data_IF_906168693072
#
_entry.id   IF_906168693072
#
_cell.length_a   1.000
_cell.length_b   1.000
_cell.length_c   1.000
_cell.angle_alpha   90.00
_cell.angle_beta   90.00
_cell.angle_gamma   90.00
#
_symmetry.space_group_name_H-M   'P 1'
#
loop_
_entity.id
_entity.type
_entity.pdbx_description
1 polymer ?
#
# COMPACT_ATOMS: atom_id res chain seq x y z
N UNK A 1 -21.74 -0.15 -11.19
CA UNK A 1 -21.36 -1.32 -10.15
C UNK A 1 -19.65 -0.84 -10.65
N UNK A 2 -19.18 -1.01 -10.12
CA UNK A 2 -17.04 -1.67 -10.40
C UNK A 2 -17.22 -3.30 -9.62
N UNK A 3 -17.13 -4.13 -10.69
CA UNK A 3 -16.44 -4.96 -10.48
C UNK A 3 -15.49 -5.31 -9.57
N UNK A 4 -14.91 -6.22 -8.18
CA UNK A 4 -13.86 -5.97 -7.80
C UNK A 4 -12.79 -6.60 -8.09
N UNK A 5 -12.59 -7.23 -9.66
CA UNK A 5 -11.42 -7.38 -10.37
C UNK A 5 -10.76 -6.57 -11.05
N UNK A 6 -11.82 -5.39 -11.64
CA UNK A 6 -11.30 -4.15 -12.00
C UNK A 6 -10.74 -3.14 -11.04
N UNK A 7 -10.82 -3.43 -9.94
CA UNK A 7 -10.43 -2.32 -8.95
C UNK A 7 -9.22 -3.06 -8.80
N UNK A 8 -9.04 -4.18 -8.19
CA UNK A 8 -7.76 -5.01 -8.12
C UNK A 8 -7.01 -5.09 -8.89
N UNK A 9 -7.17 -4.77 -10.17
CA UNK A 9 -6.10 -4.99 -11.62
C UNK A 9 -5.94 -3.42 -11.45
N UNK A 10 -6.40 -2.52 -11.39
CA UNK A 10 -6.48 -1.04 -11.10
C UNK A 10 -5.08 -0.79 -10.44
N UNK A 11 -5.05 -1.34 -8.85
CA UNK A 11 -4.23 -1.31 -8.13
C UNK A 11 -2.68 -2.27 -8.30
N UNK A 12 -2.57 -2.59 -9.03
CA UNK A 12 -1.30 -4.06 -9.64
C UNK A 12 -0.01 -3.38 -9.77
N UNK A 13 -0.26 -1.64 -10.43
CA UNK A 13 0.61 -0.95 -10.49
C UNK A 13 1.06 -0.34 -9.35
N UNK A 14 0.41 0.24 -8.74
CA UNK A 14 0.59 0.63 -7.61
C UNK A 14 1.09 0.31 -6.21
N UNK A 15 0.68 -1.35 -6.43
CA UNK A 15 1.00 -2.46 -5.40
C UNK A 15 2.54 -2.38 -5.78
N UNK A 16 3.19 -3.14 -7.02
CA UNK A 16 4.06 -3.44 -7.55
C UNK A 16 5.28 -2.26 -7.39
N UNK A 17 4.82 -1.01 -7.53
CA UNK A 17 5.45 0.22 -7.37
C UNK A 17 5.95 0.63 -5.89
N UNK A 18 5.18 0.16 -4.84
CA UNK A 18 5.11 0.18 -3.52
C UNK A 18 5.59 -0.39 -2.78
N UNK A 19 5.80 -2.03 -2.73
CA UNK A 19 6.09 -3.09 -2.48
C UNK A 19 8.04 -3.38 -3.26
N UNK A 20 8.07 -3.14 -4.38
CA UNK A 20 9.31 -3.06 -5.04
C UNK A 20 9.98 -1.36 -4.42
N UNK A 21 9.44 -0.06 -3.83
CA UNK A 21 9.83 0.98 -2.95
C UNK A 21 10.51 0.65 -2.05
N UNK A 22 9.98 -0.54 -1.21
CA UNK A 22 9.98 -0.99 0.18
C UNK A 22 10.92 -1.97 0.11
N UNK A 23 11.00 -2.69 -0.64
CA UNK A 23 12.27 -3.87 -1.08
C UNK A 23 13.88 -2.90 -1.24
N UNK A 24 13.27 -2.08 -2.12
CA UNK A 24 14.46 -0.97 -2.29
C UNK A 24 15.46 -0.29 -0.97
N UNK A 25 14.25 0.12 -0.08
CA UNK A 25 14.62 0.82 0.93
C UNK A 25 15.29 -0.02 2.22
N UNK A 26 14.24 -1.47 2.21
CA UNK A 26 15.55 -2.36 3.42
C UNK A 26 16.60 -2.93 2.49
N UNK A 27 16.77 -2.71 1.27
CA UNK A 27 18.29 -3.53 0.58
C UNK A 27 19.14 -2.27 0.79
N UNK A 28 18.86 -0.75 0.70
CA UNK A 28 19.85 0.39 0.78
C UNK A 28 20.07 -0.05 2.52
N UNK A 29 19.04 0.24 3.17
CA UNK A 29 19.28 0.13 4.69
C UNK A 29 20.30 -0.55 5.08
N UNK A 30 20.26 -2.26 4.63
CA UNK A 30 21.39 -3.39 4.82
C UNK A 30 22.57 -2.86 4.31
N UNK A 31 22.70 -2.69 3.02
CA UNK A 31 24.11 -2.07 2.62
C UNK A 31 24.47 -0.91 3.73
N UNK A 32 23.78 -0.08 3.72
CA UNK A 32 24.37 1.23 4.83
C UNK A 32 24.94 0.59 6.31
N UNK A 33 24.09 -0.44 6.85
CA UNK A 33 24.11 -0.72 8.30
C UNK A 33 25.13 -1.87 8.10
N UNK A 34 25.64 -2.49 7.20
CA UNK A 34 26.64 -3.47 6.95
C UNK A 34 26.16 -5.12 6.73
N UNK A 35 24.65 -5.12 7.09
CA UNK A 35 24.20 -6.39 7.19
C UNK A 35 23.92 -7.07 6.34
N UNK A 36 25.06 -8.27 6.21
CA UNK A 36 25.07 -9.35 5.02
C UNK A 36 24.46 -10.61 4.69
N UNK A 37 24.15 -10.80 3.91
CA UNK A 37 22.83 -12.01 3.62
C UNK A 37 22.87 -13.21 4.14
N UNK A 38 22.60 -14.20 4.18
CA UNK A 38 22.98 -15.66 4.66
C UNK A 38 24.39 -15.99 3.52
N UNK A 39 24.93 -16.76 4.65
CA UNK A 39 25.50 -17.53 3.31
C UNK A 39 24.80 -18.44 2.58
N UNK A 40 25.64 -18.98 1.26
CA UNK A 40 24.80 -19.83 0.20
C UNK A 40 24.33 -21.20 0.97
N UNK A 41 25.41 -21.58 1.84
CA UNK A 41 24.87 -22.72 2.44
C UNK A 41 23.73 -22.87 3.49
N UNK A 42 23.19 -21.86 3.70
CA UNK A 42 22.47 -22.02 5.07
C UNK A 42 21.39 -21.72 4.55
N UNK A 43 20.95 -21.13 2.85
CA UNK A 43 20.08 -20.70 2.31
C UNK A 43 19.15 -22.42 1.65
N UNK A 44 18.09 -22.53 1.78
CA UNK A 44 17.73 -23.67 1.30
C UNK A 44 17.45 -23.45 -0.53
N UNK A 45 17.58 -24.66 -1.37
CA UNK A 45 17.30 -24.45 -2.72
C UNK A 45 15.84 -24.29 -2.81
N UNK A 46 15.31 -23.11 -3.64
CA UNK A 46 13.94 -22.72 -4.20
C UNK A 46 13.22 -24.39 -4.46
N UNK A 47 14.12 -25.24 -5.26
CA UNK A 47 13.62 -26.34 -5.67
C UNK A 47 12.46 -27.18 -4.70
N UNK A 48 13.34 -27.22 -3.08
CA UNK A 48 13.01 -28.49 -2.12
C UNK A 48 12.32 -27.41 -1.68
N UNK A 49 12.19 -26.22 -1.62
CA UNK A 49 11.40 -25.61 -0.80
C UNK A 49 9.76 -25.71 -1.37
N UNK A 50 9.92 -25.74 -3.00
CA UNK A 50 8.79 -25.50 -3.85
C UNK A 50 8.46 -27.37 -3.68
N UNK A 51 8.58 -28.38 -3.43
CA UNK A 51 8.50 -29.59 -3.98
C UNK A 51 7.85 -29.81 -2.34
N UNK A 52 8.29 -29.32 -1.91
CA UNK A 52 8.04 -28.95 -0.04
C UNK A 52 6.39 -29.03 0.05
N UNK A 53 6.48 -27.00 -0.55
CA UNK A 53 5.26 -25.82 -0.12
C UNK A 53 4.47 -26.24 -1.11
N UNK A 54 4.40 -26.75 -2.21
CA UNK A 54 3.50 -26.46 -3.52
C UNK A 54 2.17 -26.29 -3.46
N UNK A 55 1.29 -27.58 -2.30
CA UNK A 55 0.20 -27.51 -1.98
C UNK A 55 -1.06 -26.36 -1.08
N UNK A 56 0.46 -25.23 -0.73
CA UNK A 56 0.16 -24.30 -0.44
C UNK A 56 -0.24 -22.85 -0.85
N UNK A 57 0.37 -23.36 -2.55
CA UNK A 57 -0.80 -22.44 -3.77
C UNK A 57 -1.53 -22.40 -4.32
N UNK A 58 -2.46 -23.67 -4.05
CA UNK A 58 -3.46 -24.46 -4.45
C UNK A 58 -4.83 -23.32 -4.32
N UNK A 59 -4.75 -23.33 -2.75
CA UNK A 59 -5.61 -22.40 -2.06
C UNK A 59 -5.75 -21.38 -2.74
N UNK A 60 -4.36 -20.46 -2.88
CA UNK A 60 -4.71 -19.25 -3.41
C UNK A 60 -5.19 -18.71 -5.03
N UNK A 61 -4.17 -20.11 -6.00
CA UNK A 61 -4.92 -20.52 -7.14
C UNK A 61 -6.38 -20.64 -7.24
N UNK A 62 -7.16 -20.73 -6.18
CA UNK A 62 -8.81 -21.49 -6.18
C UNK A 62 -9.61 -20.45 -6.32
N UNK A 63 -8.64 -19.31 -5.25
CA UNK A 63 -9.48 -17.69 -4.51
C UNK A 63 -9.19 -17.08 -5.87
N UNK A 64 -7.68 -17.07 -6.53
CA UNK A 64 -7.54 -16.27 -7.98
C UNK A 64 -8.83 -16.96 -9.03
N UNK A 65 -8.86 -17.96 -9.13
CA UNK A 65 -9.61 -18.25 -10.27
C UNK A 65 -10.91 -18.02 -9.91
N UNK A 66 -11.80 -18.21 -9.00
CA UNK A 66 -13.33 -18.00 -8.61
C UNK A 66 -13.19 -16.33 -8.98
N UNK A 67 -12.07 -15.29 -8.54
CA UNK A 67 -12.34 -14.04 -8.69
C UNK A 67 -12.46 -13.76 -10.25
N UNK A 68 -11.26 -14.42 -10.85
CA UNK A 68 -11.56 -13.80 -12.32
C UNK A 68 -12.95 -14.66 -13.31
N UNK A 69 -12.95 -15.48 -12.42
CA UNK A 69 -14.58 -15.75 -12.64
C UNK A 69 -15.93 -14.71 -12.65
N UNK A 70 -15.56 -13.85 -12.04
CA UNK A 70 -16.36 -12.64 -11.65
C UNK A 70 -17.06 -13.23 -10.18
N UNK A 71 -16.67 -14.32 -9.54
CA UNK A 71 -17.40 -14.61 -8.23
C UNK A 71 -17.03 -13.39 -7.07
N UNK A 72 -17.96 -13.77 -6.15
CA UNK A 72 -17.50 -12.82 -4.84
C UNK A 72 -16.11 -13.24 -4.45
N UNK A 73 -15.49 -12.03 -3.39
CA UNK A 73 -14.55 -12.78 -2.68
C UNK A 73 -14.68 -13.56 -1.67
N UNK A 74 -15.92 -13.36 -0.83
CA UNK A 74 -16.33 -13.95 -0.08
C UNK A 74 -16.40 -15.61 0.01
N UNK A 75 -17.14 -16.04 -1.71
CA UNK A 75 -17.13 -17.82 -1.64
C UNK A 75 -15.84 -17.55 -2.30
N UNK A 76 -14.68 -16.96 -2.98
CA UNK A 76 -13.16 -17.23 -3.36
C UNK A 76 -12.71 -17.73 -2.15
N UNK A 77 -13.16 -16.89 -1.29
CA UNK A 77 -12.25 -17.17 0.26
C UNK A 77 -12.56 -18.39 1.32
N UNK A 78 -14.15 -18.85 0.93
CA UNK A 78 -15.11 -19.94 1.44
C UNK A 78 -14.25 -21.64 1.31
N UNK A 79 -14.13 -21.37 -0.40
CA UNK A 79 -13.63 -22.57 -1.20
C UNK A 79 -12.06 -22.15 -0.87
N UNK A 80 -11.09 -21.23 -0.88
CA UNK A 80 -9.39 -21.45 -0.04
C UNK A 80 -9.61 -21.82 0.71
N UNK A 81 -10.42 -21.54 1.76
CA UNK A 81 -10.45 -22.28 3.16
C UNK A 81 -10.37 -23.93 3.29
N UNK A 82 -11.67 -24.07 2.43
CA UNK A 82 -11.93 -25.20 2.02
C UNK A 82 -10.83 -26.14 1.44
N UNK A 83 -10.73 -25.75 0.26
CA UNK A 83 -9.17 -26.50 -0.68
C UNK A 83 -8.33 -26.15 0.40
N UNK A 84 -7.64 -25.49 1.46
CA UNK A 84 -6.64 -25.59 2.51
C UNK A 84 -6.58 -26.66 3.64
N UNK A 85 -8.23 -27.11 4.07
CA UNK A 85 -8.34 -27.84 4.85
C UNK A 85 -7.90 -29.42 4.01
N UNK A 86 -8.76 -29.80 3.17
CA UNK A 86 -8.44 -31.15 1.96
C UNK A 86 -7.18 -30.81 1.68
N UNK A 87 -6.49 -29.80 1.63
CA UNK A 87 -4.98 -30.58 1.05
C UNK A 87 -3.90 -30.42 2.52
N UNK A 88 -4.45 -30.27 3.19
CA UNK A 88 -3.60 -30.45 4.50
C UNK A 88 -3.59 -31.74 4.56
N UNK A 89 -4.42 -32.32 4.36
CA UNK A 89 -4.47 -33.76 4.29
C UNK A 89 -3.43 -34.90 3.50
N UNK A 90 -2.68 -34.36 2.42
CA UNK A 90 -1.99 -34.99 1.28
C UNK A 90 -1.07 -34.93 2.53
N UNK A 91 -0.28 -34.44 3.64
CA UNK A 91 0.38 -34.95 3.55
C UNK A 91 0.29 -34.71 5.49
N UNK A 92 1.46 -35.93 5.98
CA UNK A 92 0.93 -36.36 7.28
C UNK A 92 1.37 -35.58 8.17
N UNK A 93 2.59 -34.41 7.61
CA UNK A 93 2.96 -33.37 8.53
C UNK A 93 2.22 -31.76 8.56
N UNK A 94 1.07 -32.04 8.06
CA UNK A 94 0.17 -30.86 7.39
C UNK A 94 -1.21 -31.40 8.08
N UNK A 95 -1.54 -32.82 7.93
CA UNK A 95 -2.69 -33.18 8.25
C UNK A 95 -3.51 -32.80 9.50
N UNK A 96 -4.37 -31.59 9.02
CA UNK A 96 -5.08 -31.26 10.29
C UNK A 96 -6.18 -32.16 10.79
N UNK A 97 -5.60 -32.49 12.36
CA UNK A 97 -7.27 -33.28 12.92
C UNK A 97 -8.57 -32.37 12.99
N UNK A 98 -9.69 -33.32 13.43
CA UNK A 98 -10.68 -32.45 13.74
C UNK A 98 -10.96 -31.60 15.01
N UNK A 99 -10.02 -31.60 15.64
CA UNK A 99 -9.89 -31.07 16.89
C UNK A 99 -8.91 -29.39 16.66
N UNK A 100 -7.94 -29.62 15.33
CA UNK A 100 -7.78 -28.36 15.22
C UNK A 100 -8.44 -27.99 13.98
N UNK A 101 -9.10 -28.70 13.02
CA UNK A 101 -10.35 -27.83 12.60
C UNK A 101 -11.09 -27.11 13.08
N UNK A 102 -11.91 -28.02 14.29
CA UNK A 102 -12.84 -27.16 15.05
C UNK A 102 -11.78 -25.91 16.37
N UNK A 103 -10.70 -26.02 16.36
CA UNK A 103 -9.80 -24.77 17.18
C UNK A 103 -9.53 -23.34 15.98
N UNK A 104 -9.37 -23.70 14.71
CA UNK A 104 -9.12 -23.23 13.73
C UNK A 104 -10.74 -22.24 13.55
N UNK A 105 -11.44 -23.00 13.10
CA UNK A 105 -12.89 -21.89 13.53
C UNK A 105 -13.27 -21.36 14.70
N UNK A 106 -12.72 -21.57 15.61
CA UNK A 106 -12.95 -21.20 16.99
C UNK A 106 -12.50 -19.71 17.15
N UNK A 107 -11.25 -19.77 16.92
CA UNK A 107 -9.75 -18.71 16.09
C UNK A 107 -10.94 -17.83 15.68
N UNK A 108 -11.05 -18.36 14.11
CA UNK A 108 -11.65 -17.20 12.92
C UNK A 108 -12.83 -16.79 13.55
N UNK A 109 -13.73 -17.06 14.37
CA UNK A 109 -14.72 -16.59 15.14
C UNK A 109 -14.51 -15.67 15.50
N UNK A 110 -13.68 -15.93 16.74
CA UNK A 110 -13.29 -14.59 17.71
C UNK A 110 -12.53 -13.54 17.12
N UNK A 111 -12.06 -13.84 16.15
CA UNK A 111 -10.93 -13.00 15.93
C UNK A 111 -11.74 -12.11 14.87
N UNK A 112 -12.96 -12.64 14.41
CA UNK A 112 -13.98 -12.14 13.50
C UNK A 112 -14.97 -10.99 14.47
N UNK A 113 -15.34 -11.46 15.70
CA UNK A 113 -16.34 -10.98 16.56
C UNK A 113 -16.05 -9.24 16.60
N UNK A 114 -14.82 -9.03 16.75
CA UNK A 114 -13.95 -7.74 16.83
C UNK A 114 -14.83 -6.48 15.27
N UNK A 115 -13.52 -7.24 14.79
CA UNK A 115 -14.40 -7.02 13.66
C UNK A 115 -16.02 -6.29 13.20
N UNK A 116 -16.55 -7.36 13.44
CA UNK A 116 -18.44 -7.60 13.36
C UNK A 116 -18.33 -6.45 14.47
N UNK A 117 -18.04 -6.08 15.53
CA UNK A 117 -18.60 -4.67 16.37
C UNK A 117 -17.60 -3.79 16.13
N UNK A 118 -16.99 -3.96 15.06
CA UNK A 118 -16.25 -2.73 14.34
C UNK A 118 -17.08 -1.94 13.75
N UNK A 119 -17.89 -3.25 12.70
CA UNK A 119 -18.48 -2.54 11.84
C UNK A 119 -20.03 -1.81 11.81
N UNK A 120 -20.62 -3.35 12.61
CA UNK A 120 -22.08 -2.89 13.12
C UNK A 120 -21.65 -1.53 14.18
N UNK A 121 -20.91 -0.96 14.69
CA UNK A 121 -20.58 0.80 15.49
C UNK A 121 -20.48 1.34 14.51
N UNK A 122 -19.62 1.29 13.08
CA UNK A 122 -19.81 1.95 12.04
C UNK A 122 -21.25 2.26 11.32
N UNK A 123 -21.73 1.06 11.47
CA UNK A 123 -23.09 1.53 10.34
C UNK A 123 -23.93 2.54 10.93
N UNK A 124 -23.58 2.35 12.95
CA UNK A 124 -24.36 3.75 13.29
C UNK A 124 -23.94 5.10 13.12
N UNK A 125 -22.47 5.24 13.09
CA UNK A 125 -22.00 6.52 12.80
C UNK A 125 -22.10 7.02 11.59
N UNK A 126 -22.11 5.83 10.21
CA UNK A 126 -22.61 6.67 9.02
C UNK A 126 -24.21 6.98 8.97
N UNK A 127 -24.72 6.12 9.09
CA UNK A 127 -26.44 6.23 9.24
C UNK A 127 -26.55 7.95 10.17
N UNK A 128 -26.42 8.55 11.12
CA UNK A 128 -26.04 9.51 11.54
C UNK A 128 -25.23 10.63 10.52
N UNK A 129 -24.28 10.12 9.74
CA UNK A 129 -23.59 11.35 8.56
C UNK A 129 -24.02 11.47 7.65
N UNK A 130 -25.16 10.52 7.22
CA UNK A 130 -26.06 10.65 5.86
C UNK A 130 -27.18 11.33 6.43
N UNK A 131 -28.29 10.87 7.39
CA UNK A 131 -29.00 11.32 7.87
C UNK A 131 -28.93 13.06 8.56
N UNK A 132 -27.61 13.70 8.65
CA UNK A 132 -27.45 15.04 9.31
C UNK A 132 -27.26 15.42 7.93
N UNK A 133 -26.91 15.00 7.08
CA UNK A 133 -25.92 15.51 5.66
C UNK A 133 -24.69 15.59 6.43
N UNK A 134 -24.26 15.60 7.57
CA UNK A 134 -22.73 16.03 7.92
C UNK A 134 -21.84 15.77 7.26
N UNK A 135 -21.87 14.80 5.98
CA UNK A 135 -20.83 14.13 5.00
C UNK A 135 -20.67 14.98 3.32
N UNK A 136 -21.76 15.53 3.44
CA UNK A 136 -21.43 16.36 2.15
C UNK A 136 -21.24 18.33 2.92
N UNK A 137 -21.64 18.44 3.68
CA UNK A 137 -21.44 19.90 4.32
C UNK A 137 -19.55 19.70 4.68
N UNK A 138 -18.93 18.54 5.06
CA UNK A 138 -17.99 18.38 5.15
C UNK A 138 -16.76 18.57 4.09
N UNK A 139 -17.55 18.01 3.21
CA UNK A 139 -16.72 18.00 2.04
C UNK A 139 -16.80 19.10 1.44
N UNK A 140 -17.59 20.04 1.38
CA UNK A 140 -18.46 21.33 1.31
C UNK A 140 -17.23 23.00 1.80
N UNK A 141 -16.70 21.96 2.96
CA UNK A 141 -16.13 23.40 3.92
C UNK A 141 -15.00 22.62 3.52
N UNK A 142 -14.32 21.75 2.86
CA UNK A 142 -13.18 21.16 2.63
C UNK A 142 -12.49 21.89 1.18
N UNK A 143 -13.45 21.83 0.44
CA UNK A 143 -13.43 22.40 -1.41
C UNK A 143 -13.06 23.87 -1.04
N UNK A 144 -14.67 24.48 0.12
CA UNK A 144 -13.94 25.52 0.45
C UNK A 144 -12.69 26.49 1.16
N UNK A 145 -12.08 25.73 2.25
CA UNK A 145 -10.86 26.02 2.70
C UNK A 145 -9.78 25.36 1.71
N UNK A 146 -9.54 24.70 1.02
CA UNK A 146 -8.61 24.38 -0.17
C UNK A 146 -8.82 25.71 -1.36
N UNK A 147 -9.78 26.31 -1.38
CA UNK A 147 -9.81 27.32 -2.13
C UNK A 147 -10.15 26.78 -4.08
N UNK A 148 -10.74 25.37 -4.00
CA UNK A 148 -11.00 25.02 -5.01
C UNK A 148 -9.64 24.51 -5.76
N UNK A 149 -9.01 24.79 -4.76
CA UNK A 149 -7.09 24.19 -5.39
C UNK A 149 -7.14 22.57 -5.52
N UNK A 150 -7.32 21.78 -6.28
CA UNK A 150 -7.21 20.22 -6.21
C UNK A 150 -6.13 19.89 -5.54
N UNK A 151 -4.77 20.40 -5.33
CA UNK A 151 -3.18 19.76 -4.70
C UNK A 151 -3.72 19.89 -3.55
N UNK A 152 -4.12 20.99 -3.34
CA UNK A 152 -4.51 21.54 -1.49
C UNK A 152 -5.94 20.30 -0.83
N UNK A 153 -6.87 20.25 -1.52
CA UNK A 153 -8.05 19.35 -0.88
C UNK A 153 -7.55 18.10 -0.95
N UNK A 154 -6.70 17.79 -2.01
CA UNK A 154 -6.03 16.03 -2.04
C UNK A 154 -4.78 15.85 -0.68
N UNK A 155 -4.21 17.20 -0.50
CA UNK A 155 -3.21 17.07 0.98
C UNK A 155 -4.32 17.10 1.56
N UNK A 156 -4.97 18.00 2.08
CA UNK A 156 -6.26 17.90 3.18
C UNK A 156 -7.23 16.93 3.38
N UNK A 157 -7.27 16.12 2.44
CA UNK A 157 -8.50 15.03 2.15
C UNK A 157 -7.31 13.69 3.04
N UNK A 158 -6.12 13.36 2.13
CA UNK A 158 -5.18 12.91 2.74
C UNK A 158 -4.64 12.45 4.32
N UNK A 159 -4.58 13.98 4.59
CA UNK A 159 -4.01 14.07 5.87
C UNK A 159 -5.36 14.19 6.96
N UNK A 160 -6.40 14.62 6.68
CA UNK A 160 -7.69 14.26 7.55
C UNK A 160 -8.27 12.47 7.61
N UNK A 161 -7.61 11.58 6.71
CA UNK A 161 -8.07 10.02 6.71
C UNK A 161 -6.81 9.82 7.31
N UNK A 162 -5.66 10.06 7.50
CA UNK A 162 -4.70 9.93 8.25
C UNK A 162 -5.03 9.88 9.85
N UNK A 163 -5.32 11.22 10.20
CA UNK A 163 -5.70 11.43 11.62
C UNK A 163 -7.41 9.90 11.96
N UNK A 164 -8.35 10.75 10.74
CA UNK A 164 -9.35 9.56 11.23
C UNK A 164 -8.96 7.77 11.10
N UNK A 165 -8.02 7.26 10.20
CA UNK A 165 -7.31 6.23 10.66
C UNK A 165 -6.87 5.78 11.69
N UNK A 166 -6.02 6.44 12.64
CA UNK A 166 -5.05 6.29 13.60
C UNK A 166 -6.37 5.44 14.51
N UNK A 167 -6.09 4.29 14.67
CA UNK A 167 -6.25 3.74 15.87
C UNK A 167 -7.74 3.20 15.45
N UNK A 168 -8.34 2.80 14.39
CA UNK A 168 -9.10 2.49 13.57
C UNK A 168 -8.85 0.83 12.46
N UNK A 169 -9.40 0.00 11.90
CA UNK A 169 -9.15 -1.11 11.01
C UNK A 169 -9.48 -0.28 9.85
N UNK A 170 -8.37 -0.38 8.75
CA UNK A 170 -8.27 0.15 7.48
C UNK A 170 -9.60 0.21 7.27
N UNK A 171 -10.68 -0.95 7.28
CA UNK A 171 -12.11 -1.15 6.42
C UNK A 171 -12.51 -0.03 7.13
N UNK A 172 -12.68 0.03 8.23
CA UNK A 172 -13.47 1.06 9.20
C UNK A 172 -12.98 2.61 8.88
N UNK A 173 -12.23 3.16 8.48
CA UNK A 173 -11.53 4.49 8.20
C UNK A 173 -12.02 4.42 6.84
N UNK A 174 -11.98 3.70 6.28
CA UNK A 174 -12.28 3.35 4.55
C UNK A 174 -13.64 4.25 4.48
N UNK A 175 -14.59 2.88 4.96
CA UNK A 175 -15.88 3.54 4.99
C UNK A 175 -16.50 4.83 5.57
N UNK A 176 -15.97 5.44 6.94
CA UNK A 176 -16.20 6.89 7.21
C UNK A 176 -15.41 7.70 5.70
N UNK A 177 -14.24 7.23 5.58
CA UNK A 177 -13.94 8.39 4.47
C UNK A 177 -14.15 8.24 3.33
N UNK A 178 -14.99 7.50 3.30
CA UNK A 178 -15.92 7.12 1.73
C UNK A 178 -16.51 7.89 1.36
N UNK A 179 -17.25 8.41 2.35
CA UNK A 179 -18.59 9.01 3.29
C UNK A 179 -18.63 10.99 2.96
N UNK A 180 -17.36 10.64 4.04
CA UNK A 180 -16.92 12.11 4.56
C UNK A 180 -15.92 12.84 3.77
N UNK A 181 -15.11 12.26 3.09
CA UNK A 181 -14.02 12.67 1.91
C UNK A 181 -13.54 12.70 0.92
N UNK A 182 -13.86 11.35 0.23
CA UNK A 182 -14.20 11.26 -1.34
C UNK A 182 -14.99 12.23 -1.87
N UNK A 183 -16.38 12.58 -1.54
CA UNK A 183 -16.79 13.33 -2.08
C UNK A 183 -16.34 14.92 -2.45
N UNK A 184 -15.26 15.29 -1.62
CA UNK A 184 -14.78 16.61 -1.79
C UNK A 184 -14.16 16.45 -3.16
N UNK A 185 -13.61 15.39 -3.64
CA UNK A 185 -12.26 15.02 -4.94
C UNK A 185 -13.13 15.38 -6.32
N UNK A 186 -14.55 14.18 -5.38
CA UNK A 186 -15.35 14.00 -6.86
C UNK A 186 -15.81 15.79 -7.01
N UNK A 187 -16.32 16.43 -5.71
CA UNK A 187 -16.84 17.63 -6.38
C UNK A 187 -15.89 18.78 -7.51
N UNK A 188 -14.42 18.11 -6.99
CA UNK A 188 -13.59 19.28 -7.67
C UNK A 188 -13.45 18.08 -9.33
N UNK A 189 -13.82 17.15 -9.35
CA UNK A 189 -14.50 16.45 -10.83
C UNK A 189 -12.89 15.07 -10.75
N UNK A 190 -12.49 14.58 -9.83
CA UNK A 190 -11.72 13.52 -9.88
C UNK A 190 -12.77 12.46 -9.80
N UNK A 191 -12.33 11.55 -10.97
CA UNK A 191 -13.17 10.54 -10.80
C UNK A 191 -14.01 10.01 -9.40
N UNK A 192 -14.66 8.96 -9.75
CA UNK A 192 -15.00 8.30 -8.53
C UNK A 192 -13.95 7.20 -7.97
N UNK A 193 -13.63 6.29 -8.27
CA UNK A 193 -12.87 5.45 -8.22
C UNK A 193 -11.27 5.82 -7.71
N UNK A 194 -10.95 6.72 -8.61
CA UNK A 194 -9.60 7.57 -7.74
C UNK A 194 -9.64 8.22 -6.42
N UNK A 195 -10.68 8.72 -6.57
CA UNK A 195 -11.13 9.33 -5.29
C UNK A 195 -11.29 8.50 -4.33
N UNK A 196 -12.03 6.94 -4.03
CA UNK A 196 -12.02 6.17 -3.14
C UNK A 196 -10.79 5.70 -2.69
N UNK A 197 -9.52 5.40 -3.74
CA UNK A 197 -8.60 5.33 -3.54
C UNK A 197 -7.73 5.99 -2.95
N UNK A 198 -8.26 7.68 -3.58
CA UNK A 198 -7.25 8.58 -2.16
C UNK A 198 -7.15 8.02 -1.00
N UNK A 199 -8.58 8.36 -0.42
CA UNK A 199 -8.62 7.77 0.82
C UNK A 199 -8.82 6.52 1.47
N UNK A 200 -8.45 5.26 0.94
CA UNK A 200 -8.71 4.08 1.42
C UNK A 200 -6.58 3.95 1.16
N UNK A 201 -5.99 4.43 0.26
CA UNK A 201 -4.63 4.68 0.65
C UNK A 201 -4.00 5.18 1.78
N UNK A 202 -4.91 6.33 2.48
CA UNK A 202 -4.20 7.39 3.16
C UNK A 202 -4.74 6.44 4.80
N UNK A 203 -5.91 6.10 4.95
CA UNK A 203 -6.44 4.86 5.24
C UNK A 203 -5.31 3.75 5.64
N UNK A 204 -4.41 3.59 4.57
CA UNK A 204 -3.69 2.44 5.17
C UNK A 204 -2.52 3.11 5.61
N UNK A 205 -1.98 4.37 5.22
CA UNK A 205 -0.86 5.26 5.98
C UNK A 205 -1.21 5.01 7.15
N UNK A 206 -2.29 5.51 7.87
CA UNK A 206 -2.40 5.57 9.36
C UNK A 206 -1.95 4.53 10.10
N UNK A 207 -1.56 3.24 9.52
CA UNK A 207 -1.41 2.13 10.43
C UNK A 207 -0.31 2.10 10.70
N UNK A 208 1.09 3.02 9.97
CA UNK A 208 2.56 3.19 9.61
C UNK A 208 2.74 4.10 10.33
N UNK A 209 1.74 5.39 10.85
CA UNK A 209 2.16 6.67 10.88
C UNK A 209 2.07 6.81 12.53
N UNK A 210 2.82 7.28 13.20
CA UNK A 210 2.82 7.18 14.50
C UNK A 210 2.10 8.75 15.12
N UNK A 211 1.16 8.66 16.10
CA UNK A 211 1.96 8.04 17.22
C UNK A 211 1.08 6.53 17.50
N UNK A 212 0.11 6.24 16.87
CA UNK A 212 -0.77 4.97 16.94
C UNK A 212 0.08 4.05 16.02
N UNK A 213 0.42 3.58 14.91
CA UNK A 213 1.15 3.43 13.95
C UNK A 213 1.16 1.53 14.11
N UNK A 214 -0.19 1.22 14.78
CA UNK A 214 -0.42 -0.48 14.77
C UNK A 214 0.41 -1.34 14.54
N UNK A 215 0.63 -1.65 13.08
CA UNK A 215 0.84 -2.78 12.19
C UNK A 215 2.78 -2.34 12.68
N UNK A 216 3.35 -1.31 12.67
CA UNK A 216 4.54 -0.93 13.09
C UNK A 216 4.91 -1.82 14.18
N UNK A 217 3.49 -1.67 15.81
CA UNK A 217 4.25 -1.86 17.25
C UNK A 217 3.58 -3.17 16.71
N UNK A 218 3.42 -4.48 15.61
CA UNK A 218 3.02 -5.45 15.87
C UNK A 218 4.60 -5.90 15.19
N UNK A 219 4.78 -5.14 14.47
CA UNK A 219 6.55 -5.36 14.11
C UNK A 219 7.54 -5.53 14.76
N UNK A 220 7.35 -3.97 15.57
CA UNK A 220 8.18 -4.21 16.88
C UNK A 220 7.98 -4.89 18.14
N UNK A 221 7.19 -5.73 18.25
CA UNK A 221 6.53 -6.39 19.30
C UNK A 221 7.39 -8.00 18.38
N UNK A 222 7.70 -8.46 17.36
CA UNK A 222 8.04 -9.39 16.92
C UNK A 222 10.17 -9.31 17.09
N UNK A 223 10.24 -8.22 16.58
CA UNK A 223 11.87 -7.72 16.63
C UNK A 223 12.13 -7.64 18.11
N UNK A 224 11.31 -6.97 19.03
CA UNK A 224 11.53 -6.92 20.28
C UNK A 224 12.58 -5.48 20.20
N UNK A 225 12.05 -4.56 19.62
CA UNK A 225 12.15 -3.11 19.09
C UNK A 225 11.67 -2.28 19.89
N UNK A 226 11.80 -0.96 20.18
CA UNK A 226 10.91 -0.37 20.72
C UNK A 226 9.91 0.48 19.26
N UNK A 227 9.02 0.52 19.89
CA UNK A 227 7.79 0.46 18.91
C UNK A 227 7.79 1.82 18.60
N UNK A 228 7.93 2.77 19.03
CA UNK A 228 8.18 4.27 18.33
C UNK A 228 8.73 4.36 17.35
N UNK A 229 10.16 4.08 18.08
CA UNK A 229 11.33 3.90 16.77
C UNK A 229 10.96 3.26 15.67
N UNK A 230 10.48 2.28 15.77
CA UNK A 230 9.75 1.39 14.62
C UNK A 230 8.86 1.58 13.91
N UNK A 231 7.74 2.65 14.47
CA UNK A 231 6.92 3.36 13.86
C UNK A 231 7.66 4.32 13.07
N UNK A 232 8.53 5.12 13.25
CA UNK A 232 9.24 6.20 12.48
C UNK A 232 9.93 5.53 11.46
N UNK A 233 10.52 4.55 11.65
CA UNK A 233 11.28 3.62 10.82
C UNK A 233 10.26 3.00 9.10
N UNK A 234 8.67 3.08 9.88
CA UNK A 234 7.89 2.52 8.81
C UNK A 234 7.17 3.36 8.44
N UNK A 235 7.52 4.73 8.52
CA UNK A 235 6.89 5.88 8.04
C UNK A 235 7.57 6.20 6.72
N UNK A 236 9.25 6.07 7.42
CA UNK A 236 10.42 6.25 6.61
C UNK A 236 10.28 5.36 5.28
N UNK A 237 9.76 4.30 5.37
CA UNK A 237 10.06 3.30 4.28
C UNK A 237 8.50 2.88 3.55
N UNK A 238 7.79 3.36 4.12
CA UNK A 238 6.40 4.03 3.86
C UNK A 238 5.79 5.24 2.88
N UNK A 239 7.46 5.40 2.93
CA UNK A 239 7.14 7.04 2.01
C UNK A 239 6.24 7.21 0.61
N UNK A 240 6.39 6.20 0.20
CA UNK A 240 5.62 5.91 -1.09
C UNK A 240 3.97 6.33 -0.55
N UNK A 241 3.83 5.64 0.12
CA UNK A 241 2.00 6.04 0.66
C UNK A 241 1.47 7.32 1.04
N UNK A 242 2.31 8.13 1.14
CA UNK A 242 2.13 9.68 1.03
C UNK A 242 2.23 10.13 -0.32
N UNK A 243 2.94 9.72 -1.24
CA UNK A 243 2.88 9.91 -2.59
C UNK A 243 1.49 9.31 -3.54
N UNK A 244 1.07 8.47 -3.39
CA UNK A 244 0.14 7.39 -4.14
C UNK A 244 -1.14 8.62 -4.45
N UNK A 245 -1.66 9.11 -2.93
CA UNK A 245 -2.89 9.37 -3.29
C UNK A 245 -2.83 10.73 -4.13
N UNK A 246 -1.90 11.34 -4.54
CA UNK A 246 -1.55 12.21 -5.63
C UNK A 246 -1.51 11.93 -7.24
N UNK A 247 -0.85 10.24 -6.88
CA UNK A 247 -0.57 9.90 -8.28
C UNK A 247 -1.74 9.10 -8.74
N UNK A 248 -3.15 8.95 -8.36
CA UNK A 248 -4.34 8.56 -8.53
C UNK A 248 -5.07 9.80 -9.15
N UNK A 249 -4.43 10.78 -8.68
CA UNK A 249 -5.39 12.10 -9.15
C UNK A 249 -4.76 12.56 -10.35
N UNK A 250 -3.66 12.61 -10.85
CA UNK A 250 -2.60 13.13 -11.80
C UNK A 250 -1.70 12.17 -12.71
N UNK A 251 -2.37 11.20 -12.50
CA UNK A 251 -1.73 10.55 -13.45
C UNK A 251 -2.07 9.23 -13.60
N UNK A 252 -3.69 9.16 -14.09
CA UNK A 252 -4.77 7.87 -13.94
C UNK A 252 -4.24 7.10 -15.23
N UNK A 253 -2.74 7.07 -15.45
CA UNK A 253 -2.36 5.63 -16.24
C UNK A 253 -1.76 4.76 -15.26
N UNK A 254 -1.30 5.18 -14.30
CA UNK A 254 -0.82 4.16 -12.98
C UNK A 254 -2.30 3.12 -12.48
N UNK A 255 -3.37 3.42 -12.64
CA UNK A 255 -4.32 3.04 -12.32
C UNK A 255 -5.02 2.20 -13.53
N UNK A 256 -3.91 1.59 -14.69
CA UNK A 256 -4.05 1.28 -15.91
C UNK A 256 -5.21 2.05 -16.96
N UNK A 257 -5.16 3.58 -16.62
CA UNK A 257 -6.12 4.52 -17.68
C UNK A 257 -5.31 4.98 -18.68
N UNK A 258 -5.61 4.48 -20.30
CA UNK A 258 -5.11 5.06 -21.29
C UNK A 258 -4.35 4.23 -21.83
N UNK A 259 -3.81 4.65 -23.08
CA UNK A 259 -2.99 3.73 -23.79
C UNK A 259 -1.72 3.01 -23.43
N UNK A 260 -1.26 1.80 -23.70
CA UNK A 260 0.18 1.02 -22.89
C UNK A 260 1.10 1.54 -23.44
N UNK A 261 1.66 2.54 -24.34
CA UNK A 261 2.59 3.37 -24.36
C UNK A 261 2.40 4.42 -22.92
N UNK A 262 1.55 5.24 -22.65
CA UNK A 262 1.26 6.00 -21.09
C UNK A 262 1.35 5.59 -19.94
N UNK A 263 0.71 4.03 -20.15
CA UNK A 263 0.70 3.18 -19.10
C UNK A 263 2.05 2.79 -18.70
N UNK A 264 3.10 2.46 -20.02
CA UNK A 264 4.05 2.03 -19.63
C UNK A 264 5.58 3.01 -19.05
N UNK A 265 5.37 4.02 -20.15
CA UNK A 265 6.21 5.23 -19.75
C UNK A 265 5.62 5.89 -17.82
N UNK A 266 4.60 6.12 -18.00
CA UNK A 266 4.29 6.53 -16.39
C UNK A 266 4.53 5.25 -15.19
N UNK A 267 4.54 4.09 -15.50
CA UNK A 267 5.33 3.16 -14.75
C UNK A 267 6.15 3.00 -14.28
N UNK A 268 7.58 3.36 -15.55
CA UNK A 268 8.42 3.19 -15.53
C UNK A 268 9.54 5.03 -15.25
N UNK A 269 8.53 5.95 -15.58
CA UNK A 269 9.20 6.93 -14.40
C UNK A 269 8.87 6.88 -12.93
N UNK A 270 8.28 6.46 -12.75
CA UNK A 270 7.88 6.38 -11.25
C UNK A 270 8.80 5.21 -10.46
N UNK A 271 8.88 4.55 -11.49
CA UNK A 271 9.84 3.32 -10.80
C UNK A 271 11.06 4.03 -10.56
N UNK A 272 11.51 4.61 -11.63
CA UNK A 272 12.90 5.45 -11.43
C UNK A 272 12.99 6.44 -10.67
N UNK A 273 11.79 7.40 -9.90
CA UNK A 273 11.58 8.49 -9.68
C UNK A 273 11.89 8.04 -7.67
N UNK A 274 11.06 6.70 -7.64
CA UNK A 274 11.03 5.66 -6.47
C UNK A 274 11.75 5.73 -6.17
N UNK A 275 12.83 4.98 -7.10
CA UNK A 275 14.48 4.08 -7.19
C UNK A 275 15.25 5.87 -6.36
N UNK A 276 15.17 6.77 -7.08
CA UNK A 276 16.06 7.89 -6.86
C UNK A 276 15.48 8.67 -5.32
N UNK A 277 14.81 8.24 -4.63
CA UNK A 277 13.95 9.25 -3.95
C UNK A 277 14.17 8.12 -2.77
N UNK A 278 14.39 6.83 -2.67
CA UNK A 278 14.77 5.81 -1.89
C UNK A 278 16.66 5.91 -1.64
N UNK A 279 17.43 6.37 -2.55
CA UNK A 279 18.94 6.50 -2.54
C UNK A 279 18.85 7.94 -1.79
N UNK A 280 17.85 9.21 -1.88
CA UNK A 280 17.99 10.27 -1.18
C UNK A 280 17.77 10.00 0.51
N UNK A 281 16.21 9.17 0.38
CA UNK A 281 16.17 8.69 1.58
C UNK A 281 17.28 8.37 2.76
N UNK A 282 17.74 7.07 1.85
CA UNK A 282 18.40 6.12 2.74
C UNK A 282 20.09 6.96 3.03
N UNK A 283 20.45 7.81 1.74
CA UNK A 283 21.79 8.47 2.56
C UNK A 283 22.80 7.29 1.66
N UNK A 284 22.73 6.11 0.81
CA UNK A 284 23.33 5.47 0.57
C UNK A 284 22.83 4.97 -0.90
N UNK A 285 23.63 4.61 -2.18
CA UNK A 285 23.23 4.18 -3.14
C UNK A 285 23.47 2.06 -3.22
N UNK A 286 23.36 2.08 -4.45
CA UNK A 286 23.16 0.48 -4.54
C UNK A 286 24.89 -0.49 -4.61
N UNK A 287 26.10 1.12 -4.59
CA UNK A 287 27.25 0.64 -4.14
C UNK A 287 27.50 0.88 -2.72
N UNK A 288 28.10 0.33 -1.98
CA UNK A 288 28.23 0.69 -0.23
C UNK A 288 29.32 1.86 0.00
N UNK A 289 28.86 2.95 -0.52
CA UNK A 289 29.02 4.25 0.04
C UNK A 289 28.49 5.27 0.25
N UNK A 290 28.59 5.59 0.93
CA UNK A 290 27.56 6.98 1.52
C UNK A 290 27.50 8.05 0.46
N UNK A 291 26.39 8.65 0.45
CA UNK A 291 25.96 9.66 -0.47
C UNK A 291 25.77 11.16 0.22
N UNK A 292 26.61 12.00 -0.26
CA UNK A 292 26.95 12.89 0.70
C UNK A 292 25.61 13.94 0.27
N UNK A 293 25.06 15.07 1.06
CA UNK A 293 24.28 15.37 1.47
C UNK A 293 24.10 16.44 -0.18
N UNK A 294 24.68 17.16 -0.99
CA UNK A 294 24.35 17.44 -2.02
C UNK A 294 24.08 17.04 -3.12
N UNK A 295 24.32 15.79 -3.37
CA UNK A 295 23.71 14.52 -4.03
C UNK A 295 22.41 13.82 -3.71
N UNK A 296 22.20 13.83 -2.40
CA UNK A 296 20.96 13.30 -2.16
C UNK A 296 19.97 14.57 -2.59
N UNK A 297 20.16 15.56 -2.46
CA UNK A 297 19.39 16.71 -2.66
C UNK A 297 19.54 16.41 -4.25
N UNK A 298 20.18 16.32 -4.92
CA UNK A 298 20.28 16.22 -6.51
C UNK A 298 18.95 14.73 -6.95
N UNK A 299 19.53 13.82 -6.30
CA UNK A 299 18.67 12.60 -6.28
C UNK A 299 17.14 12.81 -6.35
N UNK A 300 16.95 13.39 -4.80
CA UNK A 300 15.18 14.42 -4.33
C UNK A 300 14.87 15.25 -5.62
N UNK A 301 15.43 15.83 -6.22
CA UNK A 301 15.16 16.85 -6.92
C UNK A 301 15.02 16.25 -8.20
N UNK A 302 15.64 15.07 -8.53
CA UNK A 302 15.64 14.28 -9.76
C UNK A 302 14.39 13.26 -9.74
N UNK A 303 13.92 12.76 -8.37
CA UNK A 303 12.47 11.97 -7.99
C UNK A 303 11.18 13.01 -8.31
N UNK A 304 11.44 14.06 -8.01
CA UNK A 304 10.28 14.75 -8.02
C UNK A 304 10.15 15.24 -9.24
N UNK A 305 11.11 15.77 -10.37
CA UNK A 305 11.75 15.31 -11.70
C UNK A 305 9.94 14.42 -12.36
N UNK A 306 10.54 13.00 -11.91
CA UNK A 306 10.20 12.22 -12.66
C UNK A 306 8.70 11.29 -11.95
N UNK A 307 8.47 12.03 -10.75
CA UNK A 307 7.11 11.65 -10.12
C UNK A 307 5.66 13.03 -10.58
N UNK A 308 6.66 13.82 -11.55
CA UNK A 308 5.81 15.21 -11.58
C UNK A 308 4.84 14.55 -12.78
N UNK A 309 3.51 14.74 -12.91
CA UNK A 309 2.95 14.30 -13.92
C UNK A 309 3.33 14.88 -15.33
N UNK A 310 3.86 13.93 -16.18
CA UNK A 310 3.67 14.44 -18.13
C UNK A 310 4.19 15.29 -18.62
N UNK A 311 5.03 15.97 -17.70
CA UNK A 311 5.79 17.09 -18.58
C UNK A 311 7.46 16.38 -18.79
N UNK A 312 7.23 16.21 -20.45
CA UNK A 312 8.76 15.13 -20.89
C UNK A 312 9.84 15.62 -20.73
N UNK A 313 9.75 17.16 -20.96
CA UNK A 313 11.30 18.06 -20.29
C UNK A 313 11.64 17.86 -19.05
N UNK A 314 10.95 17.71 -17.57
CA UNK A 314 11.20 17.61 -16.92
C UNK A 314 11.90 15.89 -16.61
N UNK A 315 11.12 15.13 -17.45
CA UNK A 315 11.96 13.57 -17.28
C UNK A 315 13.59 14.13 -17.93
N UNK A 316 13.91 14.45 -18.74
CA UNK A 316 15.33 15.22 -19.74
C UNK A 316 15.76 15.74 -18.49
N UNK A 317 14.99 16.35 -18.08
CA UNK A 317 15.82 17.14 -16.58
C UNK A 317 16.40 15.94 -15.43
N UNK A 318 15.19 15.44 -15.25
CA UNK A 318 15.65 14.04 -14.10
C UNK A 318 16.78 13.37 -14.71
N UNK A 319 16.50 13.24 -15.77
CA UNK A 319 17.48 12.19 -16.31
C UNK A 319 19.30 12.67 -16.09
N UNK A 320 19.19 14.05 -16.78
CA UNK A 320 20.87 14.98 -16.56
C UNK A 320 20.83 14.89 -14.63
N UNK A 321 20.08 14.99 -14.23
CA UNK A 321 20.64 15.05 -12.69
C UNK A 321 20.96 13.71 -11.96
N UNK A 322 20.14 12.45 -12.57
CA UNK A 322 21.36 11.05 -12.29
C UNK A 322 22.21 10.99 -12.80
N UNK A 323 22.27 11.44 -14.04
CA UNK A 323 24.03 11.18 -14.64
C UNK A 323 24.99 11.37 -13.85
N UNK A 324 24.49 13.19 -13.26
CA UNK A 324 25.20 14.01 -12.66
C UNK A 324 25.79 13.62 -11.46
N UNK A 325 24.85 12.86 -10.42
CA UNK A 325 24.66 12.44 -9.33
C UNK A 325 25.65 11.26 -9.29
N UNK A 326 25.62 10.30 -10.19
CA UNK A 326 26.20 8.92 -10.48
C UNK A 326 27.41 9.22 -10.88
N UNK A 327 27.43 9.94 -12.11
CA UNK A 327 29.00 10.54 -12.81
C UNK A 327 30.16 10.96 -11.65
N UNK A 328 29.60 11.56 -10.61
CA UNK A 328 30.21 11.94 -9.90
C UNK A 328 30.81 10.99 -8.57
N UNK A 329 31.12 9.93 -8.96
CA UNK A 329 31.69 8.86 -8.32
C UNK A 329 33.03 9.10 -8.72
#
# INVERSE_FOLDING_TARGET
QTDYLSIAAMNVIPAVLFFGFVLLMVDLEAVRTGIKGLPMEEIPRVRDVLRRGWHFFVPLIVVITLLFKGYSPDLGAFWGTISTLVLSWLRKETAMKPRDIFRGLVAGAHNNTSAGAAIGSLGVIIGGIILSGLGLKFSAVLVEFAGGNLLLTVSLVTFISVIIGMGSSTTGSYIILAVVAAPALVQLGVPEIPAHLVVFYAACLSNITPPVCVSAFAGAAIAKADPMKTGFAALKYGTTLILVPYSFVYVPELLLQGTWQAITGATLSYAVGYAALAVAIQGTDFFPVAVPLVRRIIFLVAAVCFLFPMILWLKIVGIGLLVIAWGAM
#
